data_IF_701208674194
#
_entry.id   IF_701208674194
#
_cell.length_a   1.000
_cell.length_b   1.000
_cell.length_c   1.000
_cell.angle_alpha   90.00
_cell.angle_beta   90.00
_cell.angle_gamma   90.00
#
_symmetry.space_group_name_H-M   'P 1'
#
loop_
_entity.id
_entity.type
_entity.pdbx_description
1 polymer ?
#
# COMPACT_ATOMS: atom_id res chain seq x y z
N UNK A 1 -4.01 -19.91 37.67
CA UNK A 1 -5.23 -19.13 37.48
C UNK A 1 -5.59 -18.35 36.11
N UNK A 2 -6.56 -19.14 35.14
CA UNK A 2 -6.86 -18.58 33.63
C UNK A 2 -7.35 -17.03 34.08
N UNK A 3 -6.61 -16.16 33.41
CA UNK A 3 -7.12 -14.74 33.31
C UNK A 3 -8.29 -14.39 32.65
N UNK A 4 -9.08 -13.74 33.56
CA UNK A 4 -10.37 -13.49 32.74
C UNK A 4 -10.60 -12.13 31.73
N UNK A 5 -9.45 -12.97 30.80
CA UNK A 5 -9.60 -11.74 28.98
C UNK A 5 -10.53 -12.14 28.32
N UNK A 6 -10.99 -13.49 28.53
CA UNK A 6 -11.42 -13.75 27.73
C UNK A 6 -13.43 -13.51 27.87
N UNK A 7 -13.67 -12.86 28.90
CA UNK A 7 -15.14 -12.18 29.23
C UNK A 7 -15.74 -10.49 28.51
N UNK A 8 -14.37 -10.04 28.64
CA UNK A 8 -14.51 -8.97 28.05
C UNK A 8 -14.18 -8.49 26.16
N UNK A 9 -13.91 -9.88 25.42
CA UNK A 9 -13.88 -9.79 23.89
C UNK A 9 -15.44 -10.10 23.40
N UNK A 10 -16.32 -10.03 24.48
CA UNK A 10 -17.68 -10.69 23.62
C UNK A 10 -19.25 -9.11 23.48
N UNK A 11 -18.09 -7.97 23.70
CA UNK A 11 -19.11 -6.89 23.77
C UNK A 11 -18.85 -5.73 22.89
N UNK A 12 -17.82 -6.38 22.62
CA UNK A 12 -17.40 -4.81 21.35
C UNK A 12 -18.08 -5.43 20.10
N UNK A 13 -19.13 -4.70 20.04
CA UNK A 13 -20.03 -4.61 18.66
C UNK A 13 -18.46 -4.06 17.37
N UNK A 14 -18.46 -4.71 16.69
CA UNK A 14 -17.63 -4.39 15.37
C UNK A 14 -18.47 -3.29 14.48
N UNK A 15 -17.82 -2.19 14.23
CA UNK A 15 -18.36 -1.28 13.42
C UNK A 15 -18.49 -1.71 11.60
N UNK A 16 -19.99 -2.06 11.39
CA UNK A 16 -19.96 -2.58 10.15
C UNK A 16 -19.53 -1.80 8.79
N UNK A 17 -18.76 -2.82 7.76
CA UNK A 17 -18.55 -1.96 6.67
C UNK A 17 -19.44 -0.08 6.26
N UNK A 18 -20.72 -0.17 6.03
CA UNK A 18 -21.24 0.51 5.77
C UNK A 18 -21.79 1.46 6.77
N UNK A 19 -21.64 1.15 8.19
CA UNK A 19 -21.43 2.54 8.85
C UNK A 19 -20.35 3.67 8.67
N UNK A 20 -18.99 2.54 8.59
CA UNK A 20 -17.92 3.31 7.89
C UNK A 20 -17.67 4.02 7.04
N UNK A 21 -18.63 3.72 5.98
CA UNK A 21 -18.86 4.54 4.79
C UNK A 21 -19.96 6.03 4.86
N UNK A 22 -20.49 5.33 6.05
CA UNK A 22 -21.34 6.98 6.29
C UNK A 22 -20.61 7.86 7.03
N UNK A 23 -19.43 7.63 8.17
CA UNK A 23 -19.09 8.19 8.88
C UNK A 23 -18.56 9.49 8.46
N UNK A 24 -18.34 10.65 8.40
CA UNK A 24 -18.02 11.62 8.09
C UNK A 24 -16.19 11.78 8.38
N UNK A 25 -16.11 11.49 9.45
CA UNK A 25 -14.69 11.07 9.32
C UNK A 25 -13.97 10.13 8.07
N UNK A 26 -14.32 8.78 8.06
CA UNK A 26 -14.05 8.88 6.66
C UNK A 26 -14.49 9.26 5.33
N UNK A 27 -15.72 9.34 5.00
CA UNK A 27 -16.33 9.68 3.74
C UNK A 27 -15.41 11.06 3.55
N UNK A 28 -15.49 12.29 4.52
CA UNK A 28 -14.70 13.32 3.62
C UNK A 28 -13.74 13.09 3.49
N UNK A 29 -12.30 12.41 3.58
CA UNK A 29 -11.42 12.42 3.50
C UNK A 29 -10.90 11.31 2.51
N UNK A 30 -11.92 10.15 2.11
CA UNK A 30 -12.06 9.57 1.46
C UNK A 30 -12.36 10.05 -0.52
N UNK A 31 -13.49 10.77 -0.22
CA UNK A 31 -14.14 11.76 -1.07
C UNK A 31 -12.88 12.91 -1.77
N UNK A 32 -12.64 13.24 -0.67
CA UNK A 32 -11.57 14.18 -1.42
C UNK A 32 -10.52 14.22 -1.88
N UNK A 33 -9.97 12.92 -1.26
CA UNK A 33 -8.86 12.25 -2.02
C UNK A 33 -9.27 11.62 -3.22
N UNK A 34 -9.83 10.60 -3.42
CA UNK A 34 -11.25 10.44 -4.87
C UNK A 34 -11.02 11.59 -5.95
N UNK A 35 -11.38 12.59 -5.19
CA UNK A 35 -11.32 14.13 -6.24
C UNK A 35 -10.11 14.55 -6.65
N UNK A 36 -8.93 14.37 -5.81
CA UNK A 36 -7.77 15.32 -5.82
C UNK A 36 -6.80 13.84 -7.01
N UNK A 37 -7.54 12.62 -6.86
CA UNK A 37 -6.53 11.93 -7.63
C UNK A 37 -7.26 11.84 -9.33
N UNK A 38 -8.18 12.15 -8.92
CA UNK A 38 -8.87 12.28 -10.58
C UNK A 38 -8.61 13.48 -11.15
N UNK A 39 -8.44 14.65 -10.23
CA UNK A 39 -8.26 15.74 -10.77
C UNK A 39 -6.46 15.55 -11.94
N UNK A 40 -5.95 15.07 -10.67
CA UNK A 40 -4.46 15.12 -10.88
C UNK A 40 -4.00 14.20 -12.54
N UNK A 41 -4.75 12.79 -12.31
CA UNK A 41 -5.09 12.47 -13.34
C UNK A 41 -5.25 12.57 -14.77
N UNK A 42 -6.56 13.68 -14.60
CA UNK A 42 -7.09 13.62 -15.99
C UNK A 42 -6.97 15.71 -16.17
N UNK A 43 -6.22 16.33 -15.40
CA UNK A 43 -5.89 17.76 -15.18
C UNK A 43 -4.30 17.53 -15.58
N UNK A 44 -3.19 17.38 -14.69
CA UNK A 44 -2.14 16.97 -14.82
C UNK A 44 -1.51 16.27 -16.25
N UNK A 45 -2.23 15.14 -16.56
CA UNK A 45 -1.53 13.79 -17.54
C UNK A 45 -1.13 14.49 -18.77
N UNK A 46 -1.93 15.18 -19.84
CA UNK A 46 -1.50 15.56 -20.97
C UNK A 46 0.05 16.96 -20.75
N UNK A 47 -0.26 17.83 -19.69
CA UNK A 47 0.88 18.65 -19.52
C UNK A 47 2.12 18.09 -19.38
N UNK A 48 2.13 16.90 -18.52
CA UNK A 48 3.44 16.13 -18.11
C UNK A 48 3.94 15.80 -18.97
N UNK A 49 2.91 14.83 -19.70
CA UNK A 49 3.70 13.80 -21.04
C UNK A 49 4.26 14.69 -21.98
N UNK A 50 3.83 15.82 -22.22
CA UNK A 50 4.69 17.03 -23.37
C UNK A 50 6.28 17.29 -22.50
N UNK A 51 6.43 17.68 -21.21
CA UNK A 51 7.23 17.73 -20.52
C UNK A 51 8.42 16.66 -19.95
N UNK A 52 7.77 15.50 -20.06
CA UNK A 52 8.31 14.01 -20.42
C UNK A 52 9.42 13.93 -21.64
N UNK A 53 8.83 14.46 -22.53
CA UNK A 53 9.23 14.19 -23.65
C UNK A 53 8.42 12.81 -24.68
N UNK A 54 7.79 12.09 -24.02
CA UNK A 54 7.15 10.66 -24.36
C UNK A 54 8.00 9.50 -24.42
N UNK A 55 9.34 10.04 -23.74
CA UNK A 55 9.94 9.45 -23.67
C UNK A 55 9.56 7.78 -22.53
N UNK A 56 9.29 6.82 -23.49
CA UNK A 56 8.68 5.63 -23.22
C UNK A 56 9.54 5.59 -21.74
N UNK A 57 8.69 5.37 -20.50
CA UNK A 57 9.25 4.42 -19.21
C UNK A 57 10.03 3.17 -19.57
N UNK A 58 10.97 3.28 -18.46
CA UNK A 58 12.05 1.82 -18.13
C UNK A 58 11.01 0.26 -18.91
N UNK A 59 9.85 0.53 -18.78
CA UNK A 59 9.34 -0.85 -19.54
C UNK A 59 8.53 -0.22 -20.91
N UNK A 60 9.48 -0.99 -22.08
CA UNK A 60 9.42 -0.53 -23.64
C UNK A 60 7.94 -0.60 -23.65
N UNK A 61 7.02 -1.13 -22.82
CA UNK A 61 5.42 -1.23 -23.09
C UNK A 61 4.71 -0.89 -21.94
N UNK A 62 5.25 -0.22 -20.94
CA UNK A 62 4.52 0.66 -20.11
C UNK A 62 3.87 2.18 -19.86
N UNK A 63 2.66 2.36 -19.25
CA UNK A 63 2.33 3.26 -19.19
C UNK A 63 2.86 4.97 -19.39
N UNK A 64 2.22 6.13 -19.58
CA UNK A 64 3.32 6.80 -20.30
C UNK A 64 3.80 7.51 -18.63
N UNK A 65 4.94 8.21 -18.40
CA UNK A 65 5.80 8.23 -16.85
C UNK A 65 4.26 9.28 -16.38
N UNK A 66 3.83 10.04 -16.78
CA UNK A 66 2.46 11.16 -15.91
C UNK A 66 1.53 10.19 -15.09
N UNK A 67 1.22 9.15 -15.85
CA UNK A 67 0.37 8.52 -14.84
C UNK A 67 1.27 7.56 -13.56
N UNK A 68 2.49 7.67 -13.53
CA UNK A 68 2.58 7.36 -12.34
C UNK A 68 2.36 8.71 -11.03
N UNK A 69 2.63 9.76 -11.55
CA UNK A 69 2.56 11.40 -10.80
C UNK A 69 1.66 11.18 -9.63
N UNK A 70 0.44 11.10 -10.38
CA UNK A 70 -1.01 10.83 -9.22
C UNK A 70 -1.29 9.80 -8.58
N UNK A 71 0.10 8.85 -8.48
CA UNK A 71 0.27 7.36 -7.69
C UNK A 71 0.94 8.29 -6.42
N UNK A 72 1.85 9.22 -6.29
CA UNK A 72 3.08 9.64 -5.78
C UNK A 72 2.59 10.36 -4.24
N UNK A 73 1.31 11.16 -4.23
CA UNK A 73 1.05 11.64 -3.19
C UNK A 73 0.35 10.86 -1.95
N UNK A 74 -0.25 10.01 -2.46
CA UNK A 74 -0.80 9.00 -1.80
C UNK A 74 -0.01 7.84 -1.56
N UNK A 75 1.13 7.37 -2.13
CA UNK A 75 2.19 6.28 -1.52
C UNK A 75 3.21 7.30 -0.64
N UNK A 76 3.41 8.22 -0.77
CA UNK A 76 4.71 8.91 -0.33
C UNK A 76 4.00 9.93 1.11
N UNK A 77 2.93 9.92 0.80
CA UNK A 77 2.31 11.29 1.89
C UNK A 77 0.76 10.80 2.76
N UNK A 78 -0.16 10.39 2.00
CA UNK A 78 -1.37 9.77 2.67
C UNK A 78 -1.47 8.70 3.09
N UNK A 79 -0.73 7.42 2.64
CA UNK A 79 -0.53 6.41 3.45
C UNK A 79 0.52 6.25 4.48
N UNK A 80 1.74 6.90 4.83
CA UNK A 80 2.30 7.01 5.91
C UNK A 80 1.49 8.14 6.82
N UNK A 81 0.53 9.36 6.24
CA UNK A 81 -0.15 9.77 7.77
C UNK A 81 -1.03 9.55 8.27
N UNK A 82 -2.39 8.78 7.57
CA UNK A 82 -2.75 8.10 8.11
C UNK A 82 -2.49 6.86 9.18
N UNK A 83 -0.93 6.16 8.71
CA UNK A 83 -0.26 5.06 9.45
C UNK A 83 -0.49 6.06 10.96
N UNK A 84 0.64 6.97 10.97
CA UNK A 84 1.23 7.75 12.17
C UNK A 84 -0.58 8.28 12.71
N UNK A 85 -1.46 8.62 12.18
CA UNK A 85 -2.66 9.84 13.11
C UNK A 85 -2.75 8.26 13.50
N UNK A 86 -3.29 7.23 12.93
CA UNK A 86 -3.69 5.70 13.73
C UNK A 86 -2.99 5.54 14.81
N UNK A 87 -1.72 5.26 14.33
CA UNK A 87 -0.78 5.15 15.63
C UNK A 87 -0.48 6.01 16.88
N UNK A 88 -1.13 7.49 16.71
CA UNK A 88 -1.02 8.33 17.67
C UNK A 88 -2.05 8.12 18.88
N UNK A 89 -3.47 7.78 17.52
CA UNK A 89 -4.76 7.70 18.12
C UNK A 89 -4.43 6.64 19.60
N UNK A 90 -3.66 5.92 19.31
CA UNK A 90 -3.54 4.45 20.40
C UNK A 90 -2.69 4.74 21.60
N UNK A 91 -2.24 6.28 21.48
CA UNK A 91 -1.21 6.53 22.63
C UNK A 91 0.26 5.89 22.15
N UNK A 92 0.40 5.63 21.18
CA UNK A 92 2.07 4.99 20.67
C UNK A 92 2.58 3.45 21.45
N UNK A 93 1.13 2.88 21.52
CA UNK A 93 0.97 1.29 21.81
C UNK A 93 2.09 0.58 21.12
N UNK A 94 2.13 0.91 19.48
CA UNK A 94 3.11 0.24 18.59
C UNK A 94 1.95 -0.49 17.45
N UNK A 95 2.21 -0.99 16.67
CA UNK A 95 1.37 -1.93 15.15
C UNK A 95 0.62 -3.19 15.95
N UNK A 96 1.25 -3.63 16.48
CA UNK A 96 0.69 -4.77 17.30
C UNK A 96 -0.76 -4.59 18.39
N UNK A 97 -0.07 -3.91 19.09
CA UNK A 97 -1.58 -2.99 20.20
C UNK A 97 -3.08 -1.93 18.64
N UNK A 98 -2.34 -1.85 18.09
CA UNK A 98 -3.19 -1.20 16.87
C UNK A 98 -4.21 -2.74 16.00
N UNK A 99 -3.21 -3.71 15.52
CA UNK A 99 -3.99 -5.08 15.23
C UNK A 99 -4.94 -5.41 15.82
N UNK A 100 -4.69 -5.42 17.45
CA UNK A 100 -5.43 -6.01 17.88
C UNK A 100 -6.88 -5.58 18.26
N UNK A 101 -6.52 -4.53 18.44
CA UNK A 101 -7.71 -3.27 18.76
C UNK A 101 -8.29 -3.50 17.34
N UNK A 102 -8.10 -3.38 16.02
CA UNK A 102 -8.78 -3.51 15.22
C UNK A 102 -9.53 -4.88 14.81
N UNK A 103 -8.86 -6.26 15.46
CA UNK A 103 -9.73 -7.01 15.64
C UNK A 103 -10.63 -7.33 16.39
N UNK A 104 -10.82 -7.16 17.63
CA UNK A 104 -11.51 -6.59 18.64
C UNK A 104 -12.97 -5.49 18.50
N UNK A 105 -12.75 -4.14 17.69
CA UNK A 105 -13.41 -3.17 17.66
C UNK A 105 -14.06 -2.93 16.11
N UNK A 106 -13.06 -3.33 15.44
CA UNK A 106 -13.01 -2.54 13.91
C UNK A 106 -13.49 -0.70 13.91
N UNK A 107 -13.02 -0.20 14.72
CA UNK A 107 -13.02 0.91 14.78
C UNK A 107 -11.92 2.16 14.43
N UNK A 108 -12.37 3.09 14.37
CA UNK A 108 -11.22 4.48 14.15
C UNK A 108 -11.10 4.68 12.64
N UNK A 109 -11.34 6.36 12.38
CA UNK A 109 -11.42 6.80 11.07
C UNK A 109 -10.36 6.78 10.22
N UNK A 110 -8.88 6.20 10.83
CA UNK A 110 -7.56 6.26 10.02
C UNK A 110 -7.64 4.80 9.70
N UNK A 111 -7.92 3.68 10.09
CA UNK A 111 -8.06 2.60 10.09
C UNK A 111 -9.19 2.23 8.83
N UNK A 112 -10.36 2.81 9.35
CA UNK A 112 -11.35 2.72 7.53
C UNK A 112 -10.91 3.27 6.66
N UNK A 113 -10.33 4.83 6.68
CA UNK A 113 -9.76 5.19 5.68
C UNK A 113 -9.32 4.62 4.73
N UNK A 114 -7.72 3.69 5.52
CA UNK A 114 -6.73 2.94 5.17
C UNK A 114 -7.61 1.63 4.26
N UNK A 115 -8.41 1.40 5.17
CA UNK A 115 -8.90 -0.34 4.73
C UNK A 115 -9.94 0.06 3.66
N UNK A 116 -10.14 0.94 3.36
CA UNK A 116 -11.06 1.45 1.35
C UNK A 116 -10.20 2.53 0.78
N UNK A 117 -8.84 2.84 0.98
CA UNK A 117 -8.49 3.28 0.44
C UNK A 117 -7.68 2.71 -0.76
N UNK A 118 -6.59 1.54 -0.08
CA UNK A 118 -6.07 0.76 -0.10
C UNK A 118 -6.42 0.03 -1.78
N UNK A 119 -7.31 -0.74 -1.72
CA UNK A 119 -7.81 -1.61 -2.52
C UNK A 119 -8.99 -0.50 -3.83
N UNK A 120 -9.23 0.65 -3.05
CA UNK A 120 -9.99 1.68 -4.21
C UNK A 120 -8.99 2.11 -5.13
N UNK A 121 -7.58 2.40 -4.34
CA UNK A 121 -6.36 2.58 -5.10
C UNK A 121 -5.57 1.71 -6.18
N UNK A 122 -6.13 0.36 -5.95
CA UNK A 122 -5.78 -0.46 -6.33
C UNK A 122 -6.55 -0.93 -7.93
N UNK A 123 -7.72 -0.47 -7.39
CA UNK A 123 -8.91 -0.29 -8.77
C UNK A 123 -8.86 0.59 -9.53
N UNK A 124 -8.16 1.92 -8.85
CA UNK A 124 -8.42 3.19 -9.77
C UNK A 124 -7.47 3.12 -10.76
N UNK A 125 -6.28 2.08 -10.61
CA UNK A 125 -5.06 1.71 -11.67
C UNK A 125 -5.28 1.15 -13.12
N UNK A 126 -6.61 0.40 -12.60
CA UNK A 126 -7.14 -0.31 -13.91
C UNK A 126 -8.27 0.37 -14.89
N UNK A 127 -8.74 1.59 -13.96
CA UNK A 127 -9.65 2.59 -14.98
C UNK A 127 -8.37 3.54 -15.14
N UNK A 128 -7.64 4.62 -14.74
CA UNK A 128 -6.26 5.52 -15.31
C UNK A 128 -5.08 4.93 -16.48
N UNK A 129 -4.96 3.48 -15.71
CA UNK A 129 -4.07 2.88 -16.80
C UNK A 129 -4.61 2.34 -17.98
N UNK A 130 -6.21 1.92 -18.22
CA UNK A 130 -6.50 1.17 -18.56
C UNK A 130 -6.35 -0.78 -18.61
N UNK A 131 -7.11 -1.11 -18.92
CA UNK A 131 -7.17 -2.88 -18.82
C UNK A 131 -5.92 -3.16 -20.29
N UNK A 132 -6.34 -2.97 -21.02
CA UNK A 132 -5.79 -3.00 -22.49
C UNK A 132 -4.28 -2.49 -22.37
N UNK A 133 -3.53 -1.67 -21.45
CA UNK A 133 -2.28 -0.91 -21.20
C UNK A 133 -1.77 -2.46 -20.34
N UNK A 134 -2.60 -2.59 -19.27
CA UNK A 134 -1.88 -3.43 -18.07
C UNK A 134 -0.86 -4.91 -18.54
N UNK A 135 -0.02 -4.98 -18.45
CA UNK A 135 0.56 -6.32 -18.15
C UNK A 135 -0.32 -7.21 -17.45
N UNK A 136 -0.17 -8.52 -17.46
CA UNK A 136 -0.66 -9.68 -16.97
C UNK A 136 -0.46 -9.77 -15.42
N UNK A 137 1.28 -9.30 -15.41
CA UNK A 137 1.73 -9.49 -14.29
C UNK A 137 1.35 -8.47 -13.56
N UNK A 138 1.04 -6.97 -13.74
CA UNK A 138 0.73 -6.13 -13.07
C UNK A 138 -0.99 -6.76 -12.81
N UNK A 139 -1.44 -6.83 -13.38
CA UNK A 139 -2.87 -7.39 -13.05
C UNK A 139 -3.18 -8.63 -12.33
N UNK A 140 -2.06 -9.24 -12.23
CA UNK A 140 -2.09 -10.53 -10.77
C UNK A 140 -1.28 -9.43 -9.56
N UNK A 141 -0.47 -8.73 -10.10
CA UNK A 141 -0.17 -8.37 -8.85
C UNK A 141 -1.29 -7.49 -8.04
N UNK A 142 -2.00 -6.52 -8.67
CA UNK A 142 -3.42 -5.60 -7.92
C UNK A 142 -4.14 -6.65 -7.72
N UNK A 143 -4.57 -7.42 -7.97
CA UNK A 143 -5.82 -9.09 -7.14
C UNK A 143 -4.94 -9.37 -6.01
N UNK A 144 -4.00 -9.59 -6.83
CA UNK A 144 -3.40 -10.49 -5.22
C UNK A 144 -3.26 -9.56 -4.22
N UNK A 145 -2.84 -8.08 -3.80
CA UNK A 145 -2.63 -7.31 -3.19
C UNK A 145 -3.92 -6.79 -2.43
N UNK A 146 -5.17 -7.10 -3.13
CA UNK A 146 -7.16 -6.45 -3.27
C UNK A 146 -7.52 -7.96 -2.35
N UNK A 147 -7.08 -9.09 -2.72
CA UNK A 147 -7.19 -10.34 -1.95
C UNK A 147 -6.64 -10.35 -0.40
N UNK A 148 -4.85 -9.80 -0.45
CA UNK A 148 -3.71 -9.98 0.60
C UNK A 148 -4.88 -8.81 1.54
N UNK A 149 -5.13 -8.11 0.98
CA UNK A 149 -5.48 -6.61 2.02
C UNK A 149 -7.20 -7.25 2.83
N UNK A 150 -7.76 -7.67 2.18
CA UNK A 150 -9.41 -8.29 2.67
C UNK A 150 -8.89 -9.36 3.64
N UNK A 151 -7.54 -9.86 3.40
CA UNK A 151 -7.74 -11.25 4.27
C UNK A 151 -6.90 -10.62 5.67
N UNK A 152 -5.62 -9.42 5.44
CA UNK A 152 -5.27 -9.39 6.61
C UNK A 152 -6.20 -7.83 7.13
N UNK A 153 -7.21 -7.38 6.59
CA UNK A 153 -8.05 -6.69 7.59
C UNK A 153 -9.01 -6.89 8.04
N UNK A 154 -9.37 -7.76 7.83
CA UNK A 154 -10.83 -9.05 8.64
C UNK A 154 -10.34 -10.85 9.07
N UNK A 155 -9.91 -11.70 8.20
CA UNK A 155 -9.66 -12.64 9.01
C UNK A 155 -8.54 -13.13 10.06
N UNK A 156 -7.35 -12.17 9.52
CA UNK A 156 -6.36 -11.92 10.07
C UNK A 156 -6.38 -10.79 11.25
N UNK A 157 -7.39 -9.97 11.61
CA UNK A 157 -7.03 -8.82 11.61
C UNK A 157 -6.35 -8.35 12.97
N UNK A 158 -5.70 -9.42 13.70
CA UNK A 158 -4.90 -9.18 14.61
C UNK A 158 -3.39 -9.11 14.36
N UNK A 159 -3.18 -8.86 13.28
CA UNK A 159 -1.90 -8.73 12.31
C UNK A 159 -2.13 -7.25 11.89
N UNK A 160 -3.18 -6.58 11.86
CA UNK A 160 -3.33 -5.60 11.13
C UNK A 160 -2.45 -4.38 11.19
N UNK A 161 -1.96 -3.76 12.27
CA UNK A 161 -0.65 -2.82 12.13
C UNK A 161 0.56 -3.33 11.37
N UNK A 162 0.42 -4.51 11.77
CA UNK A 162 1.90 -4.67 11.13
C UNK A 162 1.69 -4.91 9.29
N UNK A 163 0.33 -5.26 9.03
CA UNK A 163 0.18 -5.08 7.49
C UNK A 163 0.03 -4.11 6.96
N UNK A 164 -0.40 -3.27 7.89
CA UNK A 164 -0.43 -1.10 7.49
C UNK A 164 1.08 -0.97 7.07
N UNK A 165 1.28 -1.20 7.94
CA UNK A 165 3.33 -1.13 7.85
C UNK A 165 3.94 -1.52 6.88
N UNK A 166 3.73 -2.54 6.65
CA UNK A 166 4.20 -3.33 5.47
C UNK A 166 3.92 -3.44 4.24
N UNK A 167 2.27 -2.61 3.80
CA UNK A 167 2.03 -2.26 2.83
C UNK A 167 2.70 -0.48 2.87
N UNK A 168 2.74 0.42 3.52
CA UNK A 168 3.40 1.20 3.48
C UNK A 168 4.58 1.26 3.17
N UNK A 169 5.14 0.07 3.85
CA UNK A 169 7.15 0.08 3.21
C UNK A 169 7.09 -0.65 1.70
N UNK A 170 5.95 -1.28 1.52
CA UNK A 170 6.04 -1.63 -0.14
C UNK A 170 5.78 -0.16 -1.09
N UNK A 171 4.96 0.07 -0.96
CA UNK A 171 4.05 1.71 -1.24
C UNK A 171 5.41 2.54 -1.75
N UNK A 172 6.15 2.85 -0.71
CA UNK A 172 7.71 3.79 -0.41
C UNK A 172 8.29 3.43 -1.70
N UNK A 173 8.82 2.26 -1.84
CA UNK A 173 9.41 1.56 -3.35
C UNK A 173 8.76 1.45 -3.97
N UNK A 174 7.36 1.81 -4.30
CA UNK A 174 6.79 1.86 -5.59
C UNK A 174 6.92 3.69 -6.20
N UNK A 175 6.95 4.59 -4.78
CA UNK A 175 7.11 5.71 -4.57
C UNK A 175 8.66 6.16 -5.32
N UNK A 176 9.51 5.79 -5.21
CA UNK A 176 10.51 5.84 -5.42
C UNK A 176 10.97 5.16 -6.56
N UNK A 177 10.08 3.58 -6.93
CA UNK A 177 10.44 3.39 -8.66
C UNK A 177 9.47 4.75 -9.41
N UNK A 178 8.75 5.13 -9.25
CA UNK A 178 7.93 6.03 -10.05
C UNK A 178 8.54 7.29 -10.15
N UNK A 179 9.10 8.08 -9.15
CA UNK A 179 10.34 8.84 -8.92
C UNK A 179 11.48 8.58 -9.98
N UNK A 180 11.87 7.24 -9.94
CA UNK A 180 12.60 6.89 -11.32
C UNK A 180 12.52 7.03 -12.86
N UNK A 181 11.37 6.47 -12.81
CA UNK A 181 10.34 6.71 -14.05
C UNK A 181 10.12 8.58 -14.43
N UNK A 182 10.14 9.48 -13.69
CA UNK A 182 10.29 10.52 -13.76
C UNK A 182 11.94 10.68 -13.95
N UNK A 183 13.08 10.29 -13.83
CA UNK A 183 13.95 10.90 -13.44
C UNK A 183 14.96 11.04 -14.81
N UNK A 184 14.72 10.99 -15.81
CA UNK A 184 15.27 12.25 -16.15
C UNK A 184 15.24 13.69 -16.60
N UNK A 185 16.28 14.39 -16.24
CA UNK A 185 17.55 14.56 -16.88
C UNK A 185 18.07 13.57 -15.78
N UNK A 186 17.96 13.36 -14.55
CA UNK A 186 18.97 12.94 -13.60
C UNK A 186 19.21 11.29 -12.97
N UNK A 187 19.40 10.99 -14.62
CA UNK A 187 20.30 9.23 -14.72
C UNK A 187 21.45 9.63 -14.54
N UNK A 188 22.33 9.18 -14.04
CA UNK A 188 22.07 7.46 -13.42
C UNK A 188 21.55 8.02 -11.88
N UNK A 189 21.66 8.87 -11.15
CA UNK A 189 21.69 9.23 -9.34
C UNK A 189 20.11 8.60 -9.19
N UNK A 190 19.16 8.80 -10.27
CA UNK A 190 17.93 7.81 -9.93
C UNK A 190 18.04 6.30 -10.34
N UNK A 191 18.83 5.81 -10.99
CA UNK A 191 18.95 4.39 -10.96
C UNK A 191 19.12 3.81 -9.54
N UNK A 192 20.15 4.64 -8.91
CA UNK A 192 20.84 4.28 -7.19
C UNK A 192 19.85 4.28 -6.31
N UNK A 193 19.45 5.36 -6.29
CA UNK A 193 17.94 5.88 -5.34
C UNK A 193 16.60 4.67 -5.86
N UNK A 194 16.33 4.05 -6.85
CA UNK A 194 15.43 3.27 -7.01
C UNK A 194 16.00 2.09 -6.02
N UNK A 195 17.09 1.00 -7.32
CA UNK A 195 17.97 0.20 -6.52
C UNK A 195 17.94 0.29 -5.19
N UNK A 196 18.56 1.54 -4.22
CA UNK A 196 18.45 1.22 -2.77
C UNK A 196 16.95 2.13 -1.98
N UNK A 197 16.37 2.59 -2.99
CA UNK A 197 14.96 2.55 -2.19
C UNK A 197 14.28 1.20 -2.13
N UNK A 198 14.15 0.28 -3.36
CA UNK A 198 13.04 -0.56 -3.18
C UNK A 198 14.05 -1.93 -2.48
N UNK A 199 14.84 -1.90 -2.24
CA UNK A 199 15.76 -2.88 -1.37
C UNK A 199 15.71 -2.67 -0.59
N UNK A 200 15.69 -1.53 0.76
CA UNK A 200 15.23 -0.73 2.11
C UNK A 200 13.86 -1.03 2.17
N UNK A 201 12.69 -0.79 1.15
CA UNK A 201 11.18 -0.82 1.21
C UNK A 201 11.60 -2.55 1.53
N UNK A 202 11.63 -3.52 0.70
CA UNK A 202 11.55 -4.78 0.20
C UNK A 202 12.18 -5.40 1.72
N UNK A 203 12.83 -4.86 2.49
CA UNK A 203 13.76 -5.86 4.03
C UNK A 203 12.83 -5.04 4.38
N UNK A 204 12.25 -3.85 4.61
CA UNK A 204 10.95 -3.33 6.08
C UNK A 204 9.89 -3.99 5.30
N UNK A 205 9.82 -4.71 4.41
CA UNK A 205 8.32 -5.37 4.60
C UNK A 205 8.47 -6.97 4.96
N UNK A 206 9.57 -7.67 4.97
CA UNK A 206 9.96 -8.77 5.38
C UNK A 206 9.89 -8.68 6.93
N UNK A 207 10.23 -6.85 7.35
CA UNK A 207 10.69 -7.20 9.10
C UNK A 207 9.70 -6.94 9.45
N UNK A 208 8.07 -6.69 8.34
CA UNK A 208 7.01 -6.14 9.13
C UNK A 208 5.98 -7.77 9.12
N UNK A 209 6.58 -9.23 8.13
CA UNK A 209 6.11 -9.81 7.53
C UNK A 209 6.27 -10.70 8.84
N UNK A 210 7.87 -10.62 9.69
CA UNK A 210 8.28 -11.43 10.61
C UNK A 210 7.12 -11.39 11.74
N UNK A 211 6.96 -10.08 12.14
CA UNK A 211 6.29 -10.05 13.22
C UNK A 211 4.89 -9.74 13.10
N UNK A 212 4.19 -9.62 11.50
CA UNK A 212 2.50 -9.91 11.12
C UNK A 212 2.69 -11.93 11.97
N UNK A 213 3.69 -12.50 11.23
CA UNK A 213 3.86 -14.27 11.94
C UNK A 213 3.66 -14.56 13.19
N UNK A 214 4.68 -13.39 14.60
CA UNK A 214 4.39 -13.40 15.85
C UNK A 214 3.51 -13.08 16.25
N UNK A 215 2.45 -12.09 15.26
CA UNK A 215 1.08 -11.46 15.96
C UNK A 215 -0.01 -12.51 15.46
N UNK A 216 -0.25 -13.16 14.81
CA UNK A 216 -1.22 -13.87 14.05
C UNK A 216 -1.39 -15.14 14.59
N UNK A 217 -2.29 -15.52 15.20
CA UNK A 217 -1.96 -17.09 16.02
C UNK A 217 -2.56 -17.97 14.94
N UNK A 218 -2.89 -18.23 14.02
CA UNK A 218 -3.26 -19.33 12.94
C UNK A 218 -2.11 -19.28 11.69
N UNK A 219 -1.61 -20.59 11.87
CA UNK A 219 -0.77 -21.09 10.75
C UNK A 219 -0.96 -20.70 8.93
N UNK A 220 -2.48 -20.59 8.72
CA UNK A 220 -2.73 -20.61 7.64
C UNK A 220 -2.64 -18.94 6.96
N UNK A 221 -2.50 -18.08 8.19
CA UNK A 221 -2.21 -16.59 8.39
C UNK A 221 -0.66 -16.11 8.04
N UNK A 222 0.04 -16.73 8.91
CA UNK A 222 1.48 -16.86 9.21
C UNK A 222 1.88 -17.20 7.39
N UNK A 223 1.58 -18.32 6.90
CA UNK A 223 1.82 -18.88 5.87
C UNK A 223 1.61 -17.85 4.48
N UNK A 224 -0.40 -17.54 4.70
CA UNK A 224 -0.40 -16.64 3.64
C UNK A 224 0.60 -15.53 3.80
N UNK A 225 0.61 -14.71 5.31
CA UNK A 225 1.45 -13.71 5.07
C UNK A 225 3.19 -13.80 4.31
N UNK A 226 3.88 -14.92 4.96
CA UNK A 226 4.96 -15.61 4.62
C UNK A 226 4.83 -15.23 3.03
N UNK A 227 4.18 -16.35 2.25
CA UNK A 227 4.27 -16.28 0.89
C UNK A 227 3.92 -14.82 -0.19
N UNK A 228 3.02 -13.99 0.54
CA UNK A 228 2.78 -13.35 -0.43
C UNK A 228 3.74 -12.08 -0.36
N UNK A 229 4.38 -12.06 1.26
CA UNK A 229 5.60 -10.86 1.05
C UNK A 229 6.76 -11.54 0.73
N UNK A 230 6.82 -12.46 0.46
CA UNK A 230 7.90 -13.33 -0.48
C UNK A 230 8.09 -13.20 -1.63
N UNK A 231 6.82 -13.69 -2.03
CA UNK A 231 6.91 -13.34 -3.89
C UNK A 231 6.42 -11.88 -3.84
N UNK A 232 5.68 -10.95 -3.27
CA UNK A 232 6.23 -9.71 -3.91
C UNK A 232 7.56 -9.00 -3.36
N UNK A 233 8.35 -9.32 -2.73
CA UNK A 233 9.77 -8.83 -2.53
C UNK A 233 10.90 -9.42 -3.13
N UNK A 234 10.40 -10.30 -3.63
CA UNK A 234 11.36 -11.22 -4.81
C UNK A 234 11.49 -10.85 -6.02
N UNK A 235 9.70 -10.52 -6.61
CA UNK A 235 9.64 -9.95 -8.06
C UNK A 235 10.05 -8.55 -7.85
N UNK A 236 9.86 -7.71 -6.81
CA UNK A 236 10.37 -6.51 -6.89
C UNK A 236 11.72 -6.10 -6.98
N UNK A 237 12.21 -6.90 -6.28
CA UNK A 237 13.77 -7.18 -5.91
C UNK A 237 14.73 -7.23 -7.58
N UNK A 238 13.55 -8.01 -7.94
CA UNK A 238 14.16 -8.60 -9.50
C UNK A 238 14.36 -7.34 -10.33
N UNK A 239 13.20 -6.86 -10.28
CA UNK A 239 12.83 -5.43 -11.90
C UNK A 239 14.32 -4.46 -11.24
N UNK A 240 14.13 -4.03 -9.77
CA UNK A 240 15.06 -3.27 -9.29
C UNK A 240 16.17 -3.33 -9.71
N UNK A 241 17.09 -4.70 -10.02
CA UNK A 241 18.06 -5.16 -10.06
C UNK A 241 18.28 -5.45 -11.96
N UNK A 242 17.24 -5.65 -12.73
CA UNK A 242 17.27 -5.61 -14.29
C UNK A 242 17.44 -4.30 -14.66
N UNK A 243 16.74 -3.32 -13.69
CA UNK A 243 16.80 -1.65 -13.70
C UNK A 243 18.43 -1.25 -13.76
N UNK A 244 19.05 -1.82 -12.55
CA UNK A 244 19.88 -1.79 -12.59
C UNK A 244 21.47 -1.86 -13.43
N UNK A 245 21.30 -3.09 -13.71
CA UNK A 245 21.98 -4.25 -14.66
C UNK A 245 21.70 -3.28 -16.40
N UNK A 246 21.05 -2.77 -16.57
CA UNK A 246 21.05 -2.26 -17.99
C UNK A 246 21.12 -0.86 -18.17
N UNK A 247 21.43 -0.32 -16.65
CA UNK A 247 21.89 1.60 -16.52
C UNK A 247 23.54 1.29 -16.09
N UNK A 248 23.83 0.49 -15.70
CA UNK A 248 25.44 0.47 -15.33
C UNK A 248 26.24 -0.36 -16.71
#
# INVERSE_FOLDING_TARGET
MPRNDDAAAKNGKQQPIAQALTDRAVAVPMTLWLISVLALAFCLGPPMNLVTGGVQGFFSNGPPRWRAAWALPTQMVLMPVLFVLGHRALGSQGPRAWGLQWARERRGPNAWCFVLLFPTWLLLDFFILGLEDMRPIMLLHHVTCIVAHMIACFPFAAGFGWYFLGVISLEFGSGVCNIFCFGWPWYPLTTYLYFAGMTISNLLACYCAYHWVQTVQSRSGRLIGIVITGVLTVMRQREAHRAFAVST
#
